data_IF_694591267634
#
_entry.id   IF_694591267634
#
_cell.length_a   1.000
_cell.length_b   1.000
_cell.length_c   1.000
_cell.angle_alpha   90.00
_cell.angle_beta   90.00
_cell.angle_gamma   90.00
#
_symmetry.space_group_name_H-M   'P 1'
#
loop_
_entity.id
_entity.type
_entity.pdbx_description
1 polymer ?
#
# COMPACT_ATOMS: atom_id res chain seq x y z
N UNK A 1 -6.28 -0.74 -8.38
CA UNK A 1 -6.57 -2.46 -7.43
C UNK A 1 -5.78 -2.25 -5.83
N UNK A 2 -5.91 -3.47 -5.42
CA UNK A 2 -6.29 -2.89 -4.06
C UNK A 2 -4.47 -3.53 -3.49
N UNK A 3 -3.46 -2.56 -4.12
CA UNK A 3 -1.95 -2.97 -4.07
C UNK A 3 -1.34 -2.27 -2.97
N UNK A 4 -0.05 -2.48 -2.57
CA UNK A 4 0.93 -1.40 -2.03
C UNK A 4 1.21 -0.29 -2.90
N UNK A 5 1.39 -0.48 -4.49
CA UNK A 5 1.34 0.87 -4.91
C UNK A 5 0.63 1.80 -4.61
N UNK A 6 -0.94 1.81 -4.85
CA UNK A 6 -2.15 2.21 -4.51
C UNK A 6 -2.01 2.65 -3.11
N UNK A 7 -2.03 2.20 -2.40
CA UNK A 7 -1.81 2.29 -1.36
C UNK A 7 -0.69 3.52 -0.97
N UNK A 8 0.01 3.44 -1.68
CA UNK A 8 1.11 4.33 -1.58
C UNK A 8 0.90 6.04 -2.17
N UNK A 9 0.10 5.89 -2.93
CA UNK A 9 -0.12 6.99 -3.93
C UNK A 9 -1.59 7.46 -3.09
N UNK A 10 -2.13 7.04 -2.28
CA UNK A 10 -3.00 7.67 -1.43
C UNK A 10 -2.73 7.93 -0.36
N UNK A 11 -1.47 7.13 0.24
CA UNK A 11 -0.58 8.22 1.61
C UNK A 11 -0.21 9.23 1.11
N UNK A 12 0.50 9.53 -0.76
CA UNK A 12 1.21 10.87 -0.44
C UNK A 12 0.39 11.75 -1.16
N UNK A 13 -0.99 11.33 -1.39
CA UNK A 13 -1.99 12.96 -1.78
C UNK A 13 -2.51 13.06 -0.07
N UNK A 14 -2.52 11.73 0.53
CA UNK A 14 -2.89 12.85 2.63
C UNK A 14 -2.15 13.79 2.43
N UNK A 15 -0.59 13.21 2.19
CA UNK A 15 0.49 14.23 2.53
C UNK A 15 0.30 15.91 1.49
N UNK A 16 0.25 15.41 0.57
CA UNK A 16 0.06 17.03 0.01
C UNK A 16 -1.25 17.53 -0.06
N UNK A 17 -2.42 17.13 0.41
CA UNK A 17 -3.14 17.95 1.03
C UNK A 17 -3.29 18.01 2.53
N UNK A 18 -2.31 17.59 3.55
CA UNK A 18 -1.72 18.05 4.47
C UNK A 18 -1.18 19.45 4.57
N UNK A 19 -0.29 19.69 3.53
CA UNK A 19 0.53 20.78 2.95
C UNK A 19 -0.10 22.04 2.18
N UNK A 20 -1.06 22.07 1.72
CA UNK A 20 -1.88 22.65 1.19
C UNK A 20 -2.72 23.89 2.05
N UNK A 21 -2.15 25.23 1.68
CA UNK A 21 -2.35 25.88 2.88
C UNK A 21 -3.52 26.88 2.39
N UNK A 22 -4.06 26.23 1.38
CA UNK A 22 -5.64 27.21 1.09
C UNK A 22 -6.74 26.26 1.07
N UNK A 23 -6.35 25.00 1.30
CA UNK A 23 -7.41 23.63 1.38
C UNK A 23 -6.81 22.64 2.28
N UNK A 24 -6.32 22.90 3.69
CA UNK A 24 -5.68 22.36 4.39
C UNK A 24 -6.95 21.05 4.88
N UNK A 25 -6.16 19.71 5.04
CA UNK A 25 -6.74 18.15 5.28
C UNK A 25 -6.99 18.42 6.73
N UNK A 26 -8.37 18.40 7.20
CA UNK A 26 -7.98 17.75 8.85
C UNK A 26 -7.38 16.69 8.99
N UNK A 27 -6.97 17.18 10.44
CA UNK A 27 -5.59 16.18 10.68
C UNK A 27 -6.11 15.02 11.38
N UNK A 28 -7.36 15.30 12.24
CA UNK A 28 -7.83 13.75 12.76
C UNK A 28 -8.24 12.91 11.54
N UNK A 29 -9.05 13.56 10.58
CA UNK A 29 -8.67 12.36 9.14
C UNK A 29 -7.75 12.22 8.74
N UNK A 30 -6.44 12.56 8.52
CA UNK A 30 -5.22 12.28 8.77
C UNK A 30 -4.59 11.45 9.41
N UNK A 31 -5.08 11.04 10.42
CA UNK A 31 -4.52 10.16 11.65
C UNK A 31 -5.14 9.09 11.19
N UNK A 32 -6.45 9.13 11.06
CA UNK A 32 -7.57 7.84 10.57
C UNK A 32 -7.19 7.20 9.03
N UNK A 33 -6.40 8.23 8.23
CA UNK A 33 -6.18 7.29 7.12
C UNK A 33 -4.66 6.51 7.61
N UNK A 34 -3.97 7.21 8.28
CA UNK A 34 -2.62 6.64 8.28
C UNK A 34 -2.78 5.55 9.21
N UNK A 35 -4.17 5.31 10.33
CA UNK A 35 -3.85 4.39 11.41
C UNK A 35 -4.54 3.11 10.25
N UNK A 36 -5.53 3.51 9.06
CA UNK A 36 -6.00 2.38 8.32
C UNK A 36 -4.78 1.84 7.44
N UNK A 37 -4.16 2.39 7.03
CA UNK A 37 -2.67 2.09 6.27
C UNK A 37 -1.68 1.06 6.93
N UNK A 38 -1.80 1.55 8.09
CA UNK A 38 -1.05 0.57 9.26
C UNK A 38 -1.53 -0.90 9.08
N UNK A 39 -2.80 -0.57 9.28
CA UNK A 39 -3.60 -2.20 9.70
C UNK A 39 -3.38 -2.98 8.26
N UNK A 40 -3.62 -2.60 7.27
CA UNK A 40 -3.15 -3.05 5.67
C UNK A 40 -1.45 -3.40 5.83
N UNK A 41 -1.02 -2.78 6.04
CA UNK A 41 0.79 -3.03 6.13
C UNK A 41 0.76 -3.91 6.77
N UNK A 42 0.09 -4.05 8.11
CA UNK A 42 0.21 -5.32 8.92
C UNK A 42 0.00 -6.68 8.69
N UNK A 43 -1.12 -6.44 8.02
CA UNK A 43 -2.10 -7.89 6.91
C UNK A 43 -0.93 -8.34 5.80
N UNK A 44 -0.77 -7.42 5.23
CA UNK A 44 0.52 -7.81 4.14
C UNK A 44 1.95 -8.49 4.57
N UNK A 45 2.48 -7.94 5.85
CA UNK A 45 3.20 -8.57 6.57
C UNK A 45 3.58 -9.82 7.28
N UNK A 46 1.98 -10.33 7.71
CA UNK A 46 1.14 -11.58 8.15
C UNK A 46 1.98 -12.32 7.02
N UNK A 47 0.91 -12.14 5.76
CA UNK A 47 1.08 -13.01 4.81
C UNK A 47 2.35 -12.88 4.24
N UNK A 48 3.49 -12.00 4.05
CA UNK A 48 4.61 -12.20 3.50
C UNK A 48 5.32 -13.39 4.63
N UNK A 49 5.20 -13.31 6.03
CA UNK A 49 5.49 -14.63 6.94
C UNK A 49 5.04 -15.87 6.91
N UNK A 50 3.84 -15.90 6.43
CA UNK A 50 3.30 -17.33 6.08
C UNK A 50 3.89 -17.65 4.77
N UNK A 51 4.05 -16.91 3.58
CA UNK A 51 4.78 -17.34 1.99
C UNK A 51 6.17 -17.98 2.55
N UNK A 52 7.01 -17.48 3.90
CA UNK A 52 8.20 -17.82 3.61
C UNK A 52 8.25 -19.15 4.08
N UNK A 53 7.25 -19.78 4.76
CA UNK A 53 7.45 -20.31 6.03
C UNK A 53 6.20 -21.60 4.63
N UNK A 54 5.53 -21.51 4.01
CA UNK A 54 4.88 -22.09 3.07
C UNK A 54 5.68 -22.46 2.11
N UNK A 55 6.56 -22.02 1.91
CA UNK A 55 7.57 -21.96 -0.09
C UNK A 55 6.66 -21.02 -0.92
N UNK A 56 5.90 -20.45 -0.68
CA UNK A 56 5.04 -19.74 -1.98
C UNK A 56 5.62 -18.73 -2.76
N UNK A 57 5.05 -17.88 -3.35
CA UNK A 57 5.79 -16.94 -4.40
C UNK A 57 5.71 -15.93 -3.91
N UNK A 58 4.18 -15.27 -3.40
CA UNK A 58 4.16 -13.95 -3.31
C UNK A 58 2.36 -13.91 -3.03
N UNK A 59 2.24 -12.85 -2.54
CA UNK A 59 0.40 -12.66 -1.95
C UNK A 59 -0.08 -11.50 -3.29
N UNK A 60 0.61 -11.29 -4.17
CA UNK A 60 -0.06 -9.98 -5.12
C UNK A 60 0.34 -8.92 -4.63
N UNK A 61 -0.17 -8.33 -3.25
CA UNK A 61 0.15 -7.24 -2.20
C UNK A 61 1.50 -6.26 -2.88
N UNK A 62 2.55 -6.74 -2.99
CA UNK A 62 3.77 -6.63 -3.43
C UNK A 62 3.84 -6.73 -4.75
N UNK A 63 4.23 -5.91 -5.76
CA UNK A 63 4.76 -5.99 -7.00
C UNK A 63 6.16 -6.62 -7.21
N UNK A 64 6.58 -7.36 -7.78
CA UNK A 64 8.14 -8.16 -7.85
C UNK A 64 8.27 -7.45 -9.13
N UNK A 65 9.61 -6.31 -8.89
CA UNK A 65 9.60 -5.60 -9.63
C UNK A 65 10.51 -6.75 -11.26
N UNK A 66 10.32 -7.02 -12.13
CA UNK A 66 10.80 -8.17 -13.09
C UNK A 66 10.13 -9.45 -13.68
N UNK A 67 8.83 -9.64 -13.12
CA UNK A 67 7.38 -10.47 -13.73
C UNK A 67 6.98 -9.82 -14.35
N UNK A 68 7.31 -8.86 -15.57
CA UNK A 68 6.67 -8.33 -17.26
C UNK A 68 5.91 -9.63 -17.42
N UNK A 69 4.68 -9.35 -17.63
CA UNK A 69 3.84 -10.74 -18.02
C UNK A 69 4.22 -10.56 -19.66
N UNK A 70 4.74 -10.97 -19.76
CA UNK A 70 5.13 -11.44 -21.84
C UNK A 70 3.68 -11.83 -21.97
N UNK A 71 2.82 -11.60 -22.53
CA UNK A 71 1.57 -11.58 -23.14
C UNK A 71 2.43 -12.13 -24.32
N UNK A 72 2.90 -13.54 -24.38
CA UNK A 72 3.22 -13.82 -26.03
C UNK A 72 1.89 -13.99 -26.69
N UNK A 73 2.41 -14.00 -27.40
CA UNK A 73 1.44 -13.57 -29.12
C UNK A 73 -0.14 -14.67 -28.87
#
# INVERSE_FOLDING_TARGET
MNNIDELRRHLFATLEALGDKEKPMDIDRAKAISEVAQTIINSAKVEVEHLKVAGGTGTGFMDRPGITRRISA
#
